data_IF_559560931989
#
_entry.id   IF_559560931989
#
_cell.length_a   1.000
_cell.length_b   1.000
_cell.length_c   1.000
_cell.angle_alpha   90.00
_cell.angle_beta   90.00
_cell.angle_gamma   90.00
#
_symmetry.space_group_name_H-M   'P 1'
#
loop_
_entity.id
_entity.type
_entity.pdbx_description
1 polymer ?
#
# COMPACT_ATOMS: atom_id res chain seq x y z
N UNK A 1 -6.86 3.44 -20.71
CA UNK A 1 -5.55 4.82 -20.99
C UNK A 1 -5.70 5.08 -22.47
N UNK A 2 -6.07 3.96 -23.60
CA UNK A 2 -5.93 4.37 -24.63
C UNK A 2 -7.12 4.68 -25.01
N UNK A 3 -8.26 4.48 -24.15
CA UNK A 3 -9.56 4.54 -24.82
C UNK A 3 -9.95 6.11 -24.33
N UNK A 4 -9.18 6.45 -23.65
CA UNK A 4 -9.26 8.04 -23.08
C UNK A 4 -8.01 8.88 -23.49
N UNK A 5 -7.23 8.58 -24.76
CA UNK A 5 -6.44 9.04 -25.27
C UNK A 5 -5.22 10.00 -24.36
N UNK A 6 -4.69 9.11 -23.39
CA UNK A 6 -3.85 9.21 -22.16
C UNK A 6 -3.96 10.34 -21.82
N UNK A 7 -5.43 10.58 -21.80
CA UNK A 7 -5.89 12.40 -20.87
C UNK A 7 -5.07 13.30 -21.90
N UNK A 8 -4.62 13.47 -23.01
CA UNK A 8 -3.95 14.31 -23.83
C UNK A 8 -2.64 14.15 -22.99
N UNK A 9 -2.03 13.54 -22.03
CA UNK A 9 -0.50 13.46 -22.05
C UNK A 9 0.56 13.28 -22.92
N UNK A 10 1.01 13.93 -23.53
CA UNK A 10 2.18 14.05 -25.09
C UNK A 10 3.28 13.25 -24.23
N UNK A 11 4.23 12.90 -22.79
CA UNK A 11 4.82 12.12 -22.62
C UNK A 11 4.89 10.60 -22.90
N UNK A 12 5.81 9.80 -22.68
CA UNK A 12 6.03 8.24 -22.21
C UNK A 12 5.40 7.90 -21.08
N UNK A 13 4.41 6.87 -21.81
CA UNK A 13 3.07 6.51 -20.42
C UNK A 13 3.28 4.78 -20.07
N UNK A 14 4.81 4.46 -19.42
CA UNK A 14 4.49 3.10 -18.93
C UNK A 14 3.21 2.24 -18.08
N UNK A 15 3.07 1.12 -18.35
CA UNK A 15 2.16 0.18 -18.00
C UNK A 15 2.91 -0.77 -17.22
N UNK A 16 2.90 -0.39 -15.73
CA UNK A 16 3.79 -1.67 -15.01
C UNK A 16 2.42 -2.91 -14.68
N UNK A 17 2.71 -3.84 -14.99
CA UNK A 17 1.63 -5.12 -14.60
C UNK A 17 1.77 -5.75 -12.88
N UNK A 18 1.04 -5.56 -12.42
CA UNK A 18 1.49 -6.45 -10.97
C UNK A 18 1.81 -7.81 -11.58
N UNK A 19 3.14 -8.51 -11.17
CA UNK A 19 3.59 -9.83 -10.72
C UNK A 19 3.40 -10.46 -9.68
N UNK A 20 2.49 -9.71 -8.73
CA UNK A 20 2.27 -10.47 -7.54
C UNK A 20 0.69 -10.21 -6.96
N UNK A 21 0.43 -11.60 -6.39
CA UNK A 21 -1.08 -11.75 -6.30
C UNK A 21 -0.93 -12.81 -4.61
N UNK A 22 -2.06 -11.87 -3.92
CA UNK A 22 -2.14 -12.55 -2.71
C UNK A 22 -3.34 -13.95 -3.02
N UNK A 23 -3.16 -15.25 -2.23
CA UNK A 23 -4.31 -15.80 -1.94
C UNK A 23 -5.26 -15.40 -0.60
N UNK A 24 -6.70 -15.51 -0.82
CA UNK A 24 -7.21 -15.22 0.14
C UNK A 24 -7.24 -16.96 1.12
N UNK A 25 -7.64 -16.60 2.50
CA UNK A 25 -7.47 -18.29 2.98
C UNK A 25 -8.50 -18.19 4.04
N UNK A 26 -8.98 -19.10 4.31
CA UNK A 26 -9.90 -19.25 5.17
C UNK A 26 -9.50 -18.59 6.88
N UNK A 27 -10.36 -17.92 7.58
CA UNK A 27 -9.29 -17.31 9.00
C UNK A 27 -9.24 -18.24 9.80
N UNK A 28 -8.05 -17.92 10.97
CA UNK A 28 -8.34 -19.11 11.57
C UNK A 28 -9.22 -18.21 12.78
N UNK A 29 -9.39 -19.66 13.35
CA UNK A 29 -10.68 -19.02 14.69
C UNK A 29 -10.22 -17.56 15.66
N UNK A 30 -8.88 -17.92 15.79
CA UNK A 30 -8.06 -16.67 16.46
C UNK A 30 -8.47 -15.75 16.20
N UNK A 31 -8.36 -15.31 14.99
CA UNK A 31 -8.14 -14.09 13.85
C UNK A 31 -9.56 -13.39 13.94
N UNK A 32 -10.52 -14.64 14.23
CA UNK A 32 -12.08 -14.04 13.97
C UNK A 32 -12.56 -13.55 15.49
N UNK A 33 -12.30 -14.41 16.52
CA UNK A 33 -12.54 -13.71 17.72
C UNK A 33 -11.64 -12.71 18.17
N UNK A 34 -10.89 -12.44 17.54
CA UNK A 34 -9.93 -11.14 17.50
C UNK A 34 -10.94 -9.87 16.63
N UNK A 35 -11.32 -9.99 15.77
CA UNK A 35 -11.66 -9.19 14.99
C UNK A 35 -13.29 -8.93 15.37
N UNK A 36 -13.91 -9.67 16.11
CA UNK A 36 -15.21 -9.45 16.49
C UNK A 36 -15.33 -8.97 18.19
N UNK A 37 -14.20 -9.44 18.68
CA UNK A 37 -13.90 -8.49 20.21
C UNK A 37 -13.82 -6.85 19.94
N UNK A 38 -12.86 -6.43 18.42
CA UNK A 38 -12.81 -5.18 18.50
C UNK A 38 -14.23 -4.75 17.57
N UNK A 39 -15.17 -5.58 16.89
CA UNK A 39 -16.39 -5.23 16.28
C UNK A 39 -17.29 -4.57 17.81
N UNK A 40 -17.42 -5.40 18.63
CA UNK A 40 -18.10 -4.80 19.55
C UNK A 40 -18.16 -3.95 20.96
N UNK A 41 -17.77 -3.02 20.42
CA UNK A 41 -17.42 -2.09 21.36
C UNK A 41 -18.90 -1.03 21.47
N UNK A 42 -19.50 -1.11 20.72
CA UNK A 42 -21.20 -0.60 21.05
C UNK A 42 -22.33 -1.35 21.78
N UNK A 43 -22.26 -1.48 22.83
CA UNK A 43 -23.69 -1.73 23.76
C UNK A 43 -24.98 -1.60 22.47
N UNK A 44 -24.85 -3.01 22.31
CA UNK A 44 -26.36 -3.61 21.63
C UNK A 44 -27.84 -4.01 22.20
N UNK A 45 -29.04 -4.33 21.96
CA UNK A 45 -30.10 -5.07 22.47
C UNK A 45 -29.44 -6.13 22.63
N UNK A 46 -29.90 -6.86 23.95
CA UNK A 46 -29.58 -8.40 24.17
C UNK A 46 -29.68 -9.04 23.43
N UNK A 47 -31.08 -9.48 22.74
CA UNK A 47 -31.34 -10.00 21.48
C UNK A 47 -30.79 -9.89 20.38
N UNK A 48 -30.46 -8.75 20.19
CA UNK A 48 -29.26 -8.63 18.87
C UNK A 48 -28.09 -8.88 18.69
N UNK A 49 -27.54 -9.23 20.36
CA UNK A 49 -26.32 -9.76 20.70
C UNK A 49 -26.29 -10.93 20.59
N UNK A 50 -27.17 -11.65 20.84
CA UNK A 50 -27.48 -13.54 20.97
C UNK A 50 -27.71 -13.55 19.20
N UNK A 51 -28.08 -12.79 18.66
CA UNK A 51 -28.06 -13.47 16.79
C UNK A 51 -26.72 -12.93 16.31
N UNK A 52 -25.92 -11.67 16.84
CA UNK A 52 -24.89 -11.62 16.15
C UNK A 52 -23.70 -12.94 16.85
N UNK A 53 -23.77 -13.07 18.01
CA UNK A 53 -23.00 -14.43 19.01
C UNK A 53 -23.14 -15.89 18.07
N UNK A 54 -23.91 -15.93 17.76
CA UNK A 54 -24.75 -17.22 17.28
C UNK A 54 -24.59 -17.70 15.22
N UNK A 55 -24.30 -16.30 14.87
CA UNK A 55 -23.67 -15.99 13.66
C UNK A 55 -21.76 -16.28 13.73
N UNK A 56 -20.99 -15.27 14.66
CA UNK A 56 -20.05 -15.72 15.09
C UNK A 56 -19.73 -17.08 14.57
N UNK A 57 -20.45 -17.57 15.95
CA UNK A 57 -20.21 -19.03 16.18
C UNK A 57 -20.48 -20.04 14.60
N UNK A 58 -21.44 -19.97 14.04
CA UNK A 58 -21.97 -20.67 13.13
C UNK A 58 -20.25 -20.16 11.98
N UNK A 59 -19.84 -18.81 11.64
CA UNK A 59 -18.81 -18.45 10.38
C UNK A 59 -17.81 -18.96 11.30
N UNK A 60 -17.45 -19.27 12.41
CA UNK A 60 -15.99 -19.98 13.20
C UNK A 60 -15.76 -21.04 12.87
N UNK A 61 -17.33 -22.25 13.09
CA UNK A 61 -17.10 -23.25 12.62
C UNK A 61 -17.27 -24.12 11.15
N UNK A 62 -17.76 -22.69 10.45
CA UNK A 62 -17.59 -22.74 9.16
C UNK A 62 -15.90 -22.94 8.38
N UNK A 63 -15.25 -21.85 9.21
CA UNK A 63 -13.65 -22.06 8.98
C UNK A 63 -13.49 -22.98 9.22
N UNK A 64 -13.75 -23.35 9.87
CA UNK A 64 -12.96 -24.74 10.93
C UNK A 64 -13.18 -26.00 9.46
N UNK A 65 -14.41 -25.92 9.92
CA UNK A 65 -14.74 -26.88 8.79
C UNK A 65 -14.04 -27.30 7.89
N UNK A 66 -13.51 -26.10 7.07
CA UNK A 66 -12.89 -25.62 5.48
C UNK A 66 -11.00 -25.82 5.48
N UNK A 67 -10.76 -25.89 6.91
CA UNK A 67 -9.14 -25.64 7.22
C UNK A 67 -9.02 -24.84 7.19
N UNK A 68 -8.78 -24.00 8.65
CA UNK A 68 -8.01 -22.82 9.11
C UNK A 68 -6.58 -22.45 7.93
N UNK A 69 -6.70 -21.32 7.48
CA UNK A 69 -5.37 -21.01 6.93
C UNK A 69 -5.04 -21.51 5.55
N UNK A 70 -6.06 -22.55 5.35
CA UNK A 70 -6.23 -23.29 3.57
C UNK A 70 -6.73 -22.28 3.02
N UNK A 71 -6.10 -22.84 1.60
CA UNK A 71 -6.60 -21.73 0.57
C UNK A 71 -7.91 -21.20 0.58
N UNK A 72 -8.72 -19.67 0.25
CA UNK A 72 -10.12 -20.06 -0.19
C UNK A 72 -10.28 -20.63 -1.79
N UNK A 73 -10.84 -21.86 -2.38
CA UNK A 73 -11.47 -22.04 -3.25
C UNK A 73 -12.85 -21.99 -3.66
N UNK A 74 -13.53 -21.66 -3.24
CA UNK A 74 -15.09 -22.20 -2.89
C UNK A 74 -15.81 -20.64 -3.69
N UNK A 75 -14.68 -19.66 -4.27
CA UNK A 75 -15.37 -18.70 -4.93
C UNK A 75 -15.02 -18.52 -6.42
N UNK A 76 -15.96 -17.57 -7.06
CA UNK A 76 -14.96 -16.85 -8.14
C UNK A 76 -13.79 -16.64 -7.92
N UNK A 77 -12.87 -16.21 -9.09
CA UNK A 77 -11.23 -16.18 -8.85
C UNK A 77 -11.11 -15.17 -8.89
N UNK A 78 -11.40 -13.58 -9.07
CA UNK A 78 -11.35 -12.91 -8.31
C UNK A 78 -12.02 -11.96 -6.46
N UNK A 79 -12.56 -13.32 -6.56
CA UNK A 79 -12.96 -13.17 -5.22
C UNK A 79 -11.95 -13.99 -4.29
N UNK A 80 -11.43 -15.00 -5.09
CA UNK A 80 -10.33 -15.61 -4.15
C UNK A 80 -8.84 -15.13 -4.21
N UNK A 81 -8.54 -13.98 -5.00
CA UNK A 81 -7.53 -13.45 -4.73
C UNK A 81 -7.25 -11.86 -3.92
N UNK A 82 -6.42 -11.26 -3.74
CA UNK A 82 -6.20 -9.88 -2.78
C UNK A 82 -5.03 -9.38 -3.98
N UNK A 83 -5.24 -8.35 -3.95
CA UNK A 83 -3.97 -7.08 -3.72
C UNK A 83 -2.91 -7.71 -2.51
N UNK A 84 -1.72 -8.26 -2.55
CA UNK A 84 -0.93 -8.70 -1.47
C UNK A 84 -0.26 -6.85 -0.62
N UNK A 85 -1.10 -5.56 -1.32
CA UNK A 85 -0.35 -4.47 -0.49
C UNK A 85 0.88 -3.93 -1.57
N UNK A 86 0.91 -2.26 -0.98
CA UNK A 86 1.45 -1.85 -2.28
C UNK A 86 2.89 -1.54 -2.23
N UNK A 87 3.23 -2.13 -1.31
CA UNK A 87 4.83 -2.60 -1.15
C UNK A 87 5.12 -3.62 -2.48
N UNK A 88 4.54 -3.87 -3.15
CA UNK A 88 4.81 -5.06 -4.99
C UNK A 88 4.79 -3.84 -5.76
N UNK A 89 4.59 -2.17 -5.11
CA UNK A 89 4.12 -1.71 -6.54
C UNK A 89 5.79 -1.18 -7.28
N UNK A 90 6.61 -1.00 -6.28
CA UNK A 90 8.11 -0.80 -6.72
C UNK A 90 8.86 -2.12 -7.26
N UNK A 91 8.74 -2.98 -6.80
CA UNK A 91 9.68 -4.39 -6.74
C UNK A 91 8.86 -4.76 -7.78
N UNK A 92 7.53 -4.81 -8.65
CA UNK A 92 7.28 -5.21 -9.64
C UNK A 92 7.51 -4.61 -10.99
N UNK A 93 8.39 -3.33 -10.70
CA UNK A 93 9.11 -2.50 -11.60
C UNK A 93 10.09 -3.56 -12.07
N UNK A 94 10.90 -3.48 -11.11
CA UNK A 94 11.80 -4.26 -11.42
C UNK A 94 12.13 -6.25 -12.03
N UNK A 95 10.75 -6.87 -11.43
CA UNK A 95 10.37 -7.86 -11.73
C UNK A 95 9.53 -8.19 -12.86
N UNK A 96 9.01 -7.17 -13.77
CA UNK A 96 8.20 -6.87 -14.41
C UNK A 96 9.13 -6.36 -16.15
N UNK A 97 10.10 -5.59 -15.39
CA UNK A 97 11.06 -5.41 -16.04
C UNK A 97 10.76 -3.88 -17.11
N UNK A 98 9.77 -3.06 -16.55
CA UNK A 98 9.43 -1.62 -16.93
C UNK A 98 10.14 -0.84 -16.50
N UNK A 99 10.92 -1.12 -15.22
CA UNK A 99 12.24 -0.23 -14.71
C UNK A 99 13.14 -0.50 -15.90
N UNK A 100 13.77 -2.04 -16.55
CA UNK A 100 14.30 -2.16 -17.60
C UNK A 100 14.42 -1.34 -18.65
N UNK A 101 13.05 -1.07 -19.18
CA UNK A 101 12.37 -0.27 -20.10
C UNK A 101 12.49 1.08 -19.98
N UNK A 102 12.38 1.70 -18.78
CA UNK A 102 12.30 3.05 -18.35
C UNK A 102 13.97 3.38 -18.55
N UNK A 103 15.05 2.54 -18.16
CA UNK A 103 16.32 3.35 -18.18
C UNK A 103 16.91 2.83 -19.38
N UNK A 104 16.71 2.18 -20.58
CA UNK A 104 16.79 2.05 -21.69
C UNK A 104 16.35 3.48 -22.41
N UNK A 105 15.19 3.64 -22.39
CA UNK A 105 14.63 5.00 -22.63
C UNK A 105 15.10 6.36 -22.06
N UNK A 106 15.72 6.35 -20.89
CA UNK A 106 16.36 7.57 -21.10
C UNK A 106 17.37 6.47 -19.52
N UNK A 107 18.30 6.65 -19.70
CA UNK A 107 19.87 6.37 -19.67
C UNK A 107 19.93 7.20 -17.89
N UNK A 108 19.81 8.63 -18.41
CA UNK A 108 20.25 9.54 -17.43
C UNK A 108 18.89 9.42 -15.87
N UNK A 109 18.15 8.72 -15.86
CA UNK A 109 17.41 8.69 -14.95
C UNK A 109 17.68 7.80 -13.96
N UNK A 110 17.30 8.86 -12.39
CA UNK A 110 17.72 8.88 -11.37
C UNK A 110 16.88 8.56 -10.60
N UNK A 111 15.79 9.12 -10.69
CA UNK A 111 15.22 9.47 -9.30
C UNK A 111 13.29 8.96 -9.64
N UNK A 112 12.86 8.65 -9.25
CA UNK A 112 11.20 8.37 -9.35
C UNK A 112 10.92 9.30 -7.97
N UNK A 113 9.88 10.04 -8.64
CA UNK A 113 8.30 10.14 -7.41
C UNK A 113 7.05 8.80 -7.42
N UNK A 114 6.75 8.44 -6.41
CA UNK A 114 5.73 7.26 -6.15
C UNK A 114 4.60 8.18 -5.23
N UNK A 115 3.70 8.09 -5.54
CA UNK A 115 2.47 8.30 -4.60
C UNK A 115 1.27 7.76 -5.30
N UNK A 116 0.64 7.48 -4.09
CA UNK A 116 -0.94 7.26 -4.07
C UNK A 116 -1.58 7.79 -5.52
N UNK A 117 -2.25 7.31 -6.31
CA UNK A 117 -3.31 8.09 -7.06
C UNK A 117 -4.43 9.00 -6.12
N UNK A 118 -4.89 8.88 -5.18
CA UNK A 118 -5.89 9.34 -4.60
C UNK A 118 -4.86 10.85 -3.58
N UNK A 119 -3.89 10.67 -3.92
CA UNK A 119 -3.36 12.25 -3.74
C UNK A 119 -3.32 13.06 -4.86
N UNK A 120 -3.76 14.20 -5.68
CA UNK A 120 -4.23 14.68 -6.41
C UNK A 120 -3.18 15.87 -6.36
N UNK A 121 -2.55 15.77 -5.39
CA UNK A 121 -1.83 17.33 -4.83
C UNK A 121 -0.14 17.36 -5.37
N UNK A 122 0.04 16.08 -5.51
CA UNK A 122 1.82 15.64 -5.57
C UNK A 122 1.55 15.94 -6.85
N UNK A 123 3.29 16.67 -7.26
CA UNK A 123 3.60 16.93 -8.50
C UNK A 123 4.92 17.10 -8.35
N UNK A 124 5.93 16.96 -9.54
CA UNK A 124 7.38 16.85 -9.41
C UNK A 124 7.56 18.29 -9.20
N UNK A 125 7.82 18.63 -7.99
CA UNK A 125 8.35 20.08 -7.23
C UNK A 125 10.14 20.26 -6.91
N UNK A 126 10.38 20.73 -7.89
CA UNK A 126 12.47 21.12 -7.94
C UNK A 126 13.01 20.93 -6.70
N UNK A 127 12.34 21.97 -5.41
CA UNK A 127 12.68 22.09 -4.41
C UNK A 127 12.86 20.93 -3.57
N UNK A 128 12.09 19.84 -3.20
CA UNK A 128 11.83 18.55 -2.95
C UNK A 128 12.64 17.57 -3.53
N UNK A 129 12.68 17.68 -4.91
CA UNK A 129 13.52 16.58 -5.24
C UNK A 129 15.47 17.08 -4.84
N UNK A 130 15.33 18.68 -5.17
CA UNK A 130 16.61 19.09 -4.26
C UNK A 130 17.27 18.75 -3.10
N UNK A 131 15.94 18.41 -2.32
CA UNK A 131 16.15 18.46 -1.06
C UNK A 131 16.56 16.60 -0.81
N UNK A 132 15.72 15.75 -1.67
CA UNK A 132 16.17 14.23 -1.75
C UNK A 132 17.55 14.35 -2.21
N UNK A 133 17.84 14.41 -3.19
CA UNK A 133 19.64 14.75 -3.59
C UNK A 133 20.54 15.06 -2.67
N UNK A 134 20.18 16.26 -1.92
CA UNK A 134 21.14 16.59 -0.68
C UNK A 134 21.40 16.29 0.07
N UNK A 135 19.94 14.88 0.98
CA UNK A 135 19.78 14.50 2.18
C UNK A 135 20.79 12.93 1.12
N UNK A 136 20.89 12.35 -0.25
CA UNK A 136 21.30 11.45 -0.71
C UNK A 136 20.67 10.17 0.30
N UNK A 137 19.64 10.35 0.58
CA UNK A 137 18.79 9.11 1.02
C UNK A 137 17.92 8.40 0.11
N UNK A 138 18.21 6.85 0.06
CA UNK A 138 17.66 5.99 -0.67
C UNK A 138 16.42 6.27 -0.99
N UNK A 139 15.35 6.46 0.24
CA UNK A 139 13.85 6.95 0.01
C UNK A 139 13.99 8.51 0.90
N UNK A 140 12.93 9.03 0.40
CA UNK A 140 12.29 10.44 1.10
C UNK A 140 10.74 10.48 0.88
N UNK A 141 10.57 10.11 2.33
CA UNK A 141 8.83 10.40 2.33
C UNK A 141 8.46 11.71 2.94
N UNK A 142 7.56 12.23 2.10
CA UNK A 142 6.38 13.37 2.54
C UNK A 142 5.44 13.15 3.33
N UNK A 143 5.42 14.18 4.61
CA UNK A 143 4.92 13.72 5.59
C UNK A 143 4.21 15.14 5.60
N UNK A 144 2.37 15.35 6.39
CA UNK A 144 1.82 16.26 6.80
C UNK A 144 1.68 16.57 7.88
N UNK A 145 1.59 17.76 8.51
CA UNK A 145 0.96 17.82 10.22
C UNK A 145 -0.25 17.03 9.90
N UNK A 146 -0.78 16.33 11.18
CA UNK A 146 -1.49 15.49 11.58
C UNK A 146 -2.87 16.12 11.90
N UNK A 147 -3.85 15.81 10.92
CA UNK A 147 -5.28 16.52 12.05
C UNK A 147 -6.44 15.24 12.37
N UNK A 148 -7.42 15.39 12.92
CA UNK A 148 -8.14 14.43 13.76
C UNK A 148 -8.79 13.77 12.38
N UNK A 149 -9.00 14.08 10.90
CA UNK A 149 -9.82 13.71 10.04
C UNK A 149 -8.33 12.42 9.34
N UNK A 150 -7.40 12.70 9.52
CA UNK A 150 -6.23 11.59 9.12
C UNK A 150 -6.30 10.50 9.89
N UNK A 151 -7.07 9.37 8.79
CA UNK A 151 -6.60 7.92 9.26
C UNK A 151 -5.15 7.06 8.72
N UNK A 152 -4.98 6.38 9.75
CA UNK A 152 -4.16 5.86 9.45
C UNK A 152 -1.96 5.91 9.66
N UNK A 153 -1.14 5.56 9.12
CA UNK A 153 -0.01 5.32 9.68
C UNK A 153 0.88 7.13 10.12
N UNK A 154 1.56 7.19 10.60
CA UNK A 154 2.38 8.37 10.56
C UNK A 154 3.75 8.61 11.26
N UNK A 155 4.80 9.88 11.21
CA UNK A 155 6.14 9.63 11.43
C UNK A 155 6.13 9.20 13.22
N UNK A 156 6.87 8.55 13.15
CA UNK A 156 7.14 8.00 14.57
C UNK A 156 8.77 7.84 15.18
N UNK A 157 9.61 7.78 16.15
CA UNK A 157 10.65 7.05 16.58
C UNK A 157 10.12 6.05 17.72
N UNK A 158 10.52 5.32 17.39
CA UNK A 158 10.56 3.43 17.40
C UNK A 158 11.95 3.09 18.34
N UNK A 159 12.30 3.07 18.98
CA UNK A 159 13.73 2.45 19.73
C UNK A 159 14.92 3.33 19.41
N UNK A 160 14.53 4.39 19.48
CA UNK A 160 15.24 5.62 18.69
C UNK A 160 15.32 5.96 16.84
N UNK A 161 14.87 5.36 16.37
CA UNK A 161 15.14 4.77 15.02
C UNK A 161 13.51 5.88 14.49
N UNK A 162 13.82 7.09 13.82
CA UNK A 162 12.47 7.43 13.01
C UNK A 162 12.31 6.90 11.65
N UNK A 163 11.15 6.07 12.13
CA UNK A 163 10.10 5.30 10.83
C UNK A 163 8.44 5.66 10.54
N UNK A 164 8.15 6.04 9.45
CA UNK A 164 6.86 5.14 9.54
C UNK A 164 6.36 4.06 10.27
N UNK A 165 5.07 4.36 11.03
CA UNK A 165 4.36 3.54 11.21
C UNK A 165 2.84 3.14 11.17
N UNK A 166 2.40 2.03 10.52
CA UNK A 166 0.84 2.06 9.92
C UNK A 166 0.00 1.71 10.92
N UNK A 167 -1.12 2.35 10.62
CA UNK A 167 -2.33 2.54 11.93
C UNK A 167 -2.78 0.97 12.31
N UNK A 168 -2.42 -0.35 11.24
CA UNK A 168 -2.80 -1.56 11.36
C UNK A 168 -1.49 -2.29 12.18
N UNK A 169 -0.38 -1.21 12.63
CA UNK A 169 1.25 -1.91 13.50
C UNK A 169 0.63 -0.77 15.12
N UNK A 170 -0.20 -0.20 15.02
CA UNK A 170 -0.75 0.40 16.31
C UNK A 170 -1.33 -0.81 17.43
N UNK A 171 -0.74 -0.56 18.34
CA UNK A 171 -1.62 -1.33 19.34
C UNK A 171 -3.19 -1.16 19.93
N UNK A 172 -2.93 0.09 19.32
CA UNK A 172 -4.50 1.21 19.93
C UNK A 172 -4.84 1.98 19.21
N UNK A 173 -6.11 2.08 18.64
CA UNK A 173 -6.63 2.77 18.05
C UNK A 173 -6.01 4.70 18.00
N UNK A 174 -6.34 4.82 19.58
CA UNK A 174 -6.21 5.96 20.01
C UNK A 174 -4.30 6.46 20.04
N UNK A 175 -3.51 5.68 19.88
CA UNK A 175 -1.98 6.32 19.92
C UNK A 175 -1.97 6.99 18.61
N UNK A 176 -2.85 6.47 17.57
CA UNK A 176 -2.68 7.01 16.07
C UNK A 176 -2.78 9.00 16.75
N UNK A 177 -3.45 9.21 17.36
CA UNK A 177 -3.72 10.81 17.58
C UNK A 177 -2.53 10.85 18.87
N UNK A 178 -1.75 10.38 18.91
CA UNK A 178 -0.11 10.91 19.65
C UNK A 178 0.73 11.06 18.60
N UNK A 179 0.78 10.87 17.50
CA UNK A 179 1.48 11.27 15.67
C UNK A 179 1.19 13.11 15.62
N UNK A 180 2.21 13.65 15.90
CA UNK A 180 2.28 14.70 14.71
C UNK A 180 2.50 14.69 13.19
N UNK A 181 2.47 13.59 12.55
CA UNK A 181 2.92 13.55 11.28
C UNK A 181 2.23 12.78 10.43
N UNK A 182 1.62 12.59 9.30
CA UNK A 182 0.48 11.55 8.67
C UNK A 182 1.14 11.74 7.12
N UNK A 183 1.39 10.42 7.26
CA UNK A 183 2.13 9.70 5.89
C UNK A 183 1.53 9.96 4.78
N UNK A 184 1.35 10.58 3.85
CA UNK A 184 0.99 10.77 2.58
C UNK A 184 1.01 9.48 1.70
N UNK A 185 1.98 9.01 2.08
CA UNK A 185 2.68 7.97 0.95
C UNK A 185 3.49 8.36 -0.38
N UNK A 186 3.67 9.78 -0.48
CA UNK A 186 4.57 9.93 -1.62
C UNK A 186 6.14 10.11 -1.10
N UNK A 187 7.03 9.84 -1.83
CA UNK A 187 8.16 9.19 -1.74
C UNK A 187 8.80 9.50 -3.17
N UNK A 188 10.29 10.25 -2.69
CA UNK A 188 11.33 10.12 -3.51
C UNK A 188 11.98 8.65 -3.44
N UNK A 189 12.64 8.40 -4.37
CA UNK A 189 13.37 7.16 -4.62
C UNK A 189 14.50 7.46 -5.32
N UNK A 190 16.07 7.00 -5.04
CA UNK A 190 16.84 7.32 -5.69
C UNK A 190 17.59 5.78 -6.02
N UNK A 191 16.91 5.69 -7.48
CA UNK A 191 17.26 4.32 -8.20
C UNK A 191 17.94 3.50 -7.77
N UNK A 192 19.63 3.70 -8.12
CA UNK A 192 20.97 3.17 -8.26
C UNK A 192 20.78 2.79 -6.59
N UNK A 193 20.56 3.78 -5.53
CA UNK A 193 20.63 3.25 -4.49
C UNK A 193 19.81 2.22 -3.84
N UNK A 194 18.30 2.37 -4.41
CA UNK A 194 17.46 1.16 -4.48
C UNK A 194 17.87 0.20 -4.59
N UNK A 195 18.17 -0.06 -6.16
CA UNK A 195 18.51 -1.36 -6.67
C UNK A 195 20.30 -1.99 -5.58
N UNK A 196 20.76 -1.06 -5.53
CA UNK A 196 22.13 -1.69 -4.48
C UNK A 196 21.84 -2.26 -3.02
N UNK A 197 20.53 -1.39 -2.33
CA UNK A 197 19.67 -1.88 -1.35
C UNK A 197 19.46 -3.90 -1.31
N UNK A 198 18.65 -3.56 -3.00
CA UNK A 198 18.12 -5.06 -2.83
C UNK A 198 19.16 -5.92 -3.36
N UNK A 199 20.90 -5.58 -3.44
CA UNK A 199 21.44 -6.20 -4.25
C UNK A 199 21.57 -6.86 -5.76
N UNK A 200 21.38 -5.56 -6.43
CA UNK A 200 20.92 -5.13 -7.90
C UNK A 200 21.65 -4.16 -8.37
N UNK A 201 21.60 -4.14 -9.66
CA UNK A 201 22.65 -3.14 -10.20
C UNK A 201 21.74 -2.69 -11.74
N UNK A 202 22.02 -1.30 -12.12
CA UNK A 202 21.29 -1.29 -13.68
C UNK A 202 21.74 -1.87 -14.95
N UNK A 203 22.52 -2.58 -15.10
CA UNK A 203 22.90 -3.45 -15.63
C UNK A 203 22.60 -4.79 -15.88
N UNK A 204 22.37 -5.29 -14.45
CA UNK A 204 21.49 -6.82 -14.48
C UNK A 204 19.99 -6.27 -14.79
N UNK A 205 19.23 -5.88 -14.49
CA UNK A 205 17.86 -5.30 -14.49
C UNK A 205 17.48 -5.07 -15.95
N UNK A 206 18.70 -4.42 -16.51
CA UNK A 206 18.62 -4.41 -18.52
C UNK A 206 18.78 -5.76 -19.10
N UNK A 207 19.80 -6.27 -18.84
CA UNK A 207 20.02 -7.50 -19.16
C UNK A 207 18.91 -8.70 -18.25
N UNK A 208 18.61 -8.73 -18.19
CA UNK A 208 17.18 -9.98 -17.35
C UNK A 208 16.48 -9.97 -18.19
N UNK A 209 15.71 -9.28 -18.91
CA UNK A 209 14.66 -9.64 -19.47
C UNK A 209 14.97 -10.76 -20.93
N UNK A 210 16.50 -10.79 -21.48
CA UNK A 210 16.84 -12.01 -22.39
C UNK A 210 17.53 -12.66 -21.25
N UNK A 211 17.60 -12.91 -19.92
CA UNK A 211 18.61 -13.41 -19.36
C UNK A 211 17.84 -14.45 -18.47
N UNK A 212 16.88 -15.43 -18.34
CA UNK A 212 16.42 -16.19 -17.34
C UNK A 212 17.69 -16.12 -16.00
N UNK A 213 18.75 -16.41 -15.82
CA UNK A 213 19.67 -16.52 -14.54
C UNK A 213 19.32 -15.34 -13.88
N UNK A 214 19.66 -14.18 -14.65
CA UNK A 214 19.47 -12.50 -14.04
C UNK A 214 18.04 -12.33 -13.36
N UNK A 215 16.89 -13.15 -14.10
CA UNK A 215 15.62 -12.86 -13.93
C UNK A 215 15.60 -13.48 -12.24
N UNK A 216 16.02 -14.61 -12.15
CA UNK A 216 16.15 -15.27 -10.96
C UNK A 216 16.34 -14.30 -10.20
N UNK A 217 17.68 -14.08 -10.08
CA UNK A 217 18.74 -12.93 -9.20
C UNK A 217 17.88 -11.89 -9.07
N UNK A 218 16.93 -11.59 -9.65
CA UNK A 218 16.07 -10.25 -9.45
C UNK A 218 15.02 -10.70 -8.33
N UNK A 219 14.05 -11.85 -8.57
CA UNK A 219 13.11 -12.63 -7.81
C UNK A 219 13.97 -12.51 -6.35
N UNK A 220 15.13 -13.69 -6.60
CA UNK A 220 15.63 -14.12 -5.08
C UNK A 220 16.24 -12.73 -4.30
N UNK A 221 16.43 -11.92 -5.43
CA UNK A 221 16.48 -10.16 -4.22
C UNK A 221 15.50 -9.64 -3.69
N UNK A 222 14.52 -9.79 -4.83
CA UNK A 222 13.14 -9.31 -4.05
C UNK A 222 12.52 -10.15 -2.95
N UNK A 223 12.47 -11.48 -2.98
CA UNK A 223 12.37 -12.33 -1.77
C UNK A 223 13.19 -12.43 -0.77
N UNK A 224 14.39 -11.47 -0.67
CA UNK A 224 15.45 -11.62 0.23
C UNK A 224 15.26 -9.91 1.22
N UNK A 225 14.41 -9.00 0.68
CA UNK A 225 13.43 -7.99 1.30
C UNK A 225 12.10 -8.19 1.91
N UNK A 226 11.88 -8.97 0.81
CA UNK A 226 10.14 -9.06 1.37
C UNK A 226 10.27 -9.97 2.63
N UNK A 227 10.67 -10.64 3.15
CA UNK A 227 10.71 -11.38 4.34
C UNK A 227 11.06 -10.94 5.39
N UNK A 228 11.73 -9.38 4.97
CA UNK A 228 11.99 -8.26 6.57
C UNK A 228 10.85 -7.64 6.75
N UNK A 229 9.46 -7.57 5.81
CA UNK A 229 8.60 -6.59 5.78
C UNK A 229 7.26 -7.23 6.88
N UNK A 230 7.39 -6.88 7.51
CA UNK A 230 5.72 -7.44 8.18
C UNK A 230 4.65 -7.73 7.21
N UNK A 231 3.74 -8.84 7.98
CA UNK A 231 3.15 -9.00 7.22
C UNK A 231 1.32 -8.68 7.73
N UNK A 232 0.56 -7.92 7.33
CA UNK A 232 -0.93 -7.60 8.39
C UNK A 232 -1.60 -8.46 7.81
N UNK A 233 -2.59 -9.06 8.51
CA UNK A 233 -3.40 -10.21 8.13
C UNK A 233 -5.22 -8.69 8.56
N UNK A 234 -5.57 -8.75 7.42
CA UNK A 234 -7.20 -7.98 7.18
C UNK A 234 -8.23 -9.62 7.36
N UNK A 235 -8.94 -9.32 7.92
CA UNK A 235 -10.17 -9.87 7.96
C UNK A 235 -11.23 -9.17 7.13
N UNK A 236 -11.55 -9.80 5.72
CA UNK A 236 -12.43 -8.84 4.84
C UNK A 236 -13.80 -9.78 4.31
N UNK A 237 -14.80 -8.99 4.05
CA UNK A 237 -16.58 -10.10 4.07
C UNK A 237 -16.02 -10.48 2.25
N UNK A 238 -15.98 -11.47 2.10
CA UNK A 238 -16.59 -12.28 0.31
C UNK A 238 -18.19 -12.60 0.71
N UNK A 239 -18.66 -11.77 -0.76
CA UNK A 239 -19.84 -12.37 -1.03
C UNK A 239 -19.60 -14.17 -1.92
N UNK A 240 -21.00 -15.12 -1.72
CA UNK A 240 -20.51 -16.23 -2.08
C UNK A 240 -21.66 -15.86 -2.67
N UNK A 241 -22.14 -16.35 -3.92
CA UNK A 241 -23.35 -16.44 -4.68
C UNK A 241 -23.42 -17.86 -5.28
N UNK A 242 -24.96 -18.93 -4.50
CA UNK A 242 -25.05 -20.11 -4.81
C UNK A 242 -26.30 -20.20 -5.60
N UNK A 243 -26.86 -21.34 -6.05
CA UNK A 243 -28.21 -22.02 -6.49
C UNK A 243 -28.90 -20.68 -7.36
N UNK A 244 -30.13 -20.15 -7.08
CA UNK A 244 -31.10 -19.47 -7.82
C UNK A 244 -30.20 -17.96 -7.58
N UNK A 245 -29.23 -17.47 -7.12
CA UNK A 245 -29.32 -16.21 -6.68
C UNK A 245 -29.62 -16.18 -5.09
N UNK A 246 -28.75 -16.79 -4.30
CA UNK A 246 -28.78 -16.33 -3.31
C UNK A 246 -27.49 -16.09 -2.86
N UNK A 247 -27.08 -15.10 -2.08
CA UNK A 247 -25.89 -14.44 -1.67
C UNK A 247 -25.45 -15.04 -0.13
N UNK A 248 -24.63 -15.51 0.21
CA UNK A 248 -24.00 -15.13 1.72
C UNK A 248 -22.50 -14.42 1.79
N UNK A 249 -22.57 -14.17 2.92
CA UNK A 249 -21.45 -13.39 3.35
C UNK A 249 -20.40 -14.20 3.96
N UNK A 250 -18.89 -14.19 4.07
CA UNK A 250 -17.99 -14.99 4.61
C UNK A 250 -17.03 -14.03 4.86
N UNK A 251 -16.59 -14.57 5.61
CA UNK A 251 -15.07 -13.82 6.15
C UNK A 251 -13.46 -14.58 5.61
N UNK A 252 -12.70 -14.10 5.05
CA UNK A 252 -11.75 -14.53 4.46
C UNK A 252 -10.52 -13.43 5.45
N UNK A 253 -9.34 -14.08 5.29
CA UNK A 253 -8.17 -13.66 5.36
C UNK A 253 -7.27 -13.03 4.06
N UNK A 254 -6.37 -11.93 4.90
CA UNK A 254 -5.48 -11.46 3.43
C UNK A 254 -4.20 -10.83 4.24
N UNK A 255 -3.70 -10.98 3.13
CA UNK A 255 -2.18 -10.48 3.69
C UNK A 255 -1.77 -9.86 2.76
N UNK A 256 -1.23 -8.48 3.60
CA UNK A 256 -1.10 -7.37 3.08
C UNK A 256 0.29 -7.08 3.68
N UNK A 257 1.37 -6.06 2.49
CA UNK A 257 2.60 -5.88 2.66
C UNK A 257 2.71 -4.31 2.74
N UNK A 258 3.30 -3.30 3.24
CA UNK A 258 3.44 -2.08 3.25
C UNK A 258 4.73 -0.96 2.44
N UNK A 259 4.35 -0.20 1.67
CA UNK A 259 5.85 0.20 1.71
C UNK A 259 6.34 1.68 2.10
N UNK A 260 5.80 1.46 3.43
CA UNK A 260 6.05 2.67 4.20
C UNK A 260 6.57 1.85 5.25
N UNK A 261 6.61 0.57 5.42
CA UNK A 261 7.51 -0.48 6.50
C UNK A 261 8.83 -0.62 5.94
N UNK A 262 9.63 -0.19 4.88
CA UNK A 262 10.56 0.16 4.52
C UNK A 262 11.20 0.92 5.09
N UNK A 263 10.94 1.55 5.56
CA UNK A 263 11.83 2.92 6.72
C UNK A 263 11.99 2.41 8.32
N UNK A 264 11.31 0.88 8.33
CA UNK A 264 12.01 -0.05 9.49
C UNK A 264 13.17 -0.64 9.39
N UNK A 265 13.83 -0.84 8.21
CA UNK A 265 15.12 -1.34 7.86
C UNK A 265 16.07 -0.17 8.12
N UNK A 266 16.53 -0.57 9.38
CA UNK A 266 17.62 0.52 9.65
C UNK A 266 19.40 0.69 8.65
N UNK A 267 19.24 -0.19 7.81
CA UNK A 267 19.91 -0.57 6.86
C UNK A 267 20.11 0.72 5.71
N UNK A 268 18.31 0.81 5.41
CA UNK A 268 17.71 1.84 4.75
C UNK A 268 17.82 2.83 5.04
N UNK A 269 18.41 3.58 3.98
CA UNK A 269 18.38 5.58 4.49
C UNK A 269 17.13 5.90 4.21
N UNK A 270 16.28 6.11 4.81
CA UNK A 270 14.97 6.73 4.92
C UNK A 270 15.03 8.28 5.10
N UNK A 271 14.86 9.24 3.99
CA UNK A 271 14.51 10.55 4.98
C UNK A 271 13.03 11.07 5.21
N UNK A 272 12.55 12.06 5.40
CA UNK A 272 11.45 12.60 5.99
C UNK A 272 11.18 14.53 5.21
N UNK A 273 10.18 14.85 4.87
CA UNK A 273 9.96 16.38 4.69
C UNK A 273 8.72 16.58 4.80
N UNK A 274 8.45 17.78 5.44
CA UNK A 274 7.37 17.95 6.24
C UNK A 274 6.46 19.13 4.69
N UNK A 275 5.55 18.63 4.16
CA UNK A 275 5.14 19.26 3.18
C UNK A 275 3.32 20.06 3.58
N UNK A 276 3.14 21.14 2.74
CA UNK A 276 1.73 21.26 2.95
C UNK A 276 0.85 20.64 2.68
N UNK A 277 -0.35 20.61 3.40
CA UNK A 277 -1.51 19.79 3.28
C UNK A 277 -2.11 19.40 1.94
N UNK A 278 -2.33 20.69 1.34
CA UNK A 278 -2.68 20.59 -0.35
C UNK A 278 -1.94 19.50 -1.27
N UNK A 279 -0.79 19.30 -0.87
CA UNK A 279 0.46 18.61 -2.11
C UNK A 279 0.08 17.05 -1.19
N UNK A 280 0.39 16.83 -0.35
CA UNK A 280 -0.51 15.73 0.92
C UNK A 280 -1.39 14.60 0.85
N UNK A 281 -2.38 15.97 0.48
CA UNK A 281 -4.00 15.13 1.07
C UNK A 281 -4.43 14.06 0.06
N UNK A 282 -5.15 13.11 0.88
CA UNK A 282 -5.35 11.67 -0.01
C UNK A 282 -7.41 11.98 -0.09
N UNK A 283 -7.77 11.66 -1.22
CA UNK A 283 -8.99 11.84 -1.52
C UNK A 283 -9.98 9.96 -1.23
N UNK A 284 -9.54 9.81 0.19
CA UNK A 284 -9.81 7.88 -0.05
C UNK A 284 -11.32 7.64 0.05
N UNK A 285 -12.08 8.75 -0.14
CA UNK A 285 -14.09 8.56 0.40
C UNK A 285 -14.74 9.65 -0.65
N UNK A 286 -15.33 8.92 -1.58
CA UNK A 286 -16.46 10.15 -2.16
C UNK A 286 -16.57 11.44 -1.24
N UNK A 287 -16.96 11.00 0.10
CA UNK A 287 -17.63 11.90 1.43
C UNK A 287 -16.29 13.08 0.99
N UNK A 288 -15.15 12.95 0.62
CA UNK A 288 -14.44 13.72 1.19
C UNK A 288 -14.27 14.79 -0.44
N UNK A 289 -14.87 14.37 -0.67
CA UNK A 289 -15.14 16.09 -2.18
C UNK A 289 -15.21 17.03 -2.43
N UNK A 290 -16.38 17.37 -1.88
CA UNK A 290 -16.68 18.29 -0.75
C UNK A 290 -16.13 19.29 -0.31
N UNK A 291 -15.44 18.90 0.68
CA UNK A 291 -14.29 19.65 1.26
C UNK A 291 -13.23 20.10 0.80
N UNK A 292 -12.84 18.89 0.05
CA UNK A 292 -11.89 19.03 -1.01
C UNK A 292 -11.60 20.35 -1.79
N UNK A 293 -13.18 20.17 -2.63
CA UNK A 293 -13.46 21.38 -3.31
C UNK A 293 -13.44 22.65 -3.11
N UNK A 294 -13.43 22.77 -1.87
CA UNK A 294 -14.04 24.29 -1.05
C UNK A 294 -12.88 24.48 0.11
N UNK A 295 -12.06 23.70 0.23
CA UNK A 295 -10.92 24.14 1.05
C UNK A 295 -9.92 24.46 0.51
N UNK A 296 -9.59 25.14 -0.57
CA UNK A 296 -8.77 25.12 -1.36
C UNK A 296 -8.27 24.53 -2.31
N UNK A 297 -7.85 22.92 -1.65
CA UNK A 297 -6.95 22.13 -2.15
C UNK A 297 -7.28 22.31 -3.92
N UNK A 298 -8.74 22.27 -4.26
CA UNK A 298 -8.67 22.08 -6.03
C UNK A 298 -8.05 23.22 -6.22
N UNK A 299 -8.34 24.62 -5.68
CA UNK A 299 -7.17 25.86 -6.35
C UNK A 299 -5.98 25.76 -6.43
N UNK A 300 -5.29 25.19 -5.21
CA UNK A 300 -4.03 24.85 -5.33
C UNK A 300 -4.20 23.57 -6.31
N UNK A 301 -4.33 22.96 -6.74
CA UNK A 301 -4.09 22.18 -7.56
C UNK A 301 -4.13 22.99 -9.30
N UNK A 302 -5.24 23.66 -9.44
CA UNK A 302 -5.51 24.44 -10.71
C UNK A 302 -4.23 25.49 -10.71
N UNK A 303 -3.63 25.91 -9.87
CA UNK A 303 -2.23 26.51 -9.72
C UNK A 303 -1.00 26.38 -10.16
N UNK A 304 -1.03 24.28 -10.42
CA UNK A 304 -0.18 23.72 -10.64
C UNK A 304 -0.03 23.43 -11.78
N UNK A 305 -1.38 22.99 -12.43
CA UNK A 305 -1.57 22.77 -13.72
C UNK A 305 -1.53 23.94 -14.81
N UNK A 306 -0.66 24.12 -15.81
CA UNK A 306 -1.06 25.06 -16.85
C UNK A 306 -1.66 24.44 -17.66
N UNK A 307 -2.56 25.22 -17.72
CA UNK A 307 -3.49 24.96 -18.96
C UNK A 307 -3.51 25.29 -20.80
#
# INVERSE_FOLDING_TARGET
>A
LESFNYFDYEGEVYLSPSKSIGHRVYPMERDLRFYWEEQLQQKMDDNVQKIQDDLHRALTEWAKSKGEGEDYSENKHILRFNPPGHWYEIPNLMKNGVLAGMLRDNENLKYLLCHNIDTLGAYVEPALLGMHIAGGSCLTFEVTPRRIEDAGGGLAKIDGHIRLIEGLAMPREEDEYGLSYYNTLTNWVTIDSLLDFFGLDRRLIMEAQENMEKQNKIIDSIRSIEKRIPAYVTIKNVKHVWGSGQEDVYPVAQFEKLWGDMTALKDLKAGYVAVSRYRGQQLKEPSMLDIWANDGSFDYLKSKVSL
#
